data_IF_610554020902
#
_entry.id   IF_610554020902
#
_cell.length_a   1.000
_cell.length_b   1.000
_cell.length_c   1.000
_cell.angle_alpha   90.00
_cell.angle_beta   90.00
_cell.angle_gamma   90.00
#
_symmetry.space_group_name_H-M   'P 1'
#
loop_
_entity.id
_entity.type
_entity.pdbx_description
1 polymer ?
#
# COMPACT_ATOMS: atom_id res chain seq x y z
N UNK A 1 30.46 -30.33 -37.71
CA UNK A 1 29.28 -31.25 -36.52
C UNK A 1 29.61 -29.99 -35.22
N UNK A 2 29.89 -28.83 -35.48
CA UNK A 2 30.44 -28.32 -33.88
C UNK A 2 29.02 -27.17 -33.56
N UNK A 3 28.28 -26.29 -34.23
CA UNK A 3 27.88 -25.37 -34.14
C UNK A 3 26.32 -25.62 -33.29
N UNK A 4 25.81 -26.87 -33.14
CA UNK A 4 24.75 -26.80 -32.13
C UNK A 4 24.33 -27.08 -30.85
N UNK A 5 26.05 -26.74 -29.68
CA UNK A 5 26.03 -27.38 -28.66
C UNK A 5 25.82 -25.80 -28.01
N UNK A 6 26.50 -24.79 -28.44
CA UNK A 6 26.88 -23.82 -27.90
C UNK A 6 25.48 -22.88 -27.50
N UNK A 7 24.19 -23.44 -28.39
CA UNK A 7 22.66 -22.90 -28.23
C UNK A 7 22.07 -23.16 -27.28
N UNK A 8 22.19 -24.38 -26.49
CA UNK A 8 22.17 -25.32 -25.81
C UNK A 8 22.24 -24.79 -24.19
N UNK A 9 23.33 -24.40 -24.14
CA UNK A 9 24.21 -23.89 -22.75
C UNK A 9 23.35 -22.19 -22.45
N UNK A 10 23.18 -21.28 -23.42
CA UNK A 10 22.89 -19.99 -23.16
C UNK A 10 21.40 -19.89 -23.03
N UNK A 11 20.41 -20.92 -23.10
CA UNK A 11 18.92 -21.32 -22.93
C UNK A 11 18.67 -21.84 -21.28
N UNK A 12 19.65 -22.50 -21.17
CA UNK A 12 19.69 -22.96 -19.54
C UNK A 12 19.95 -21.79 -18.40
N UNK A 13 21.03 -20.79 -18.64
CA UNK A 13 21.52 -19.48 -18.19
C UNK A 13 20.30 -18.62 -17.88
N UNK A 14 19.74 -18.24 -19.47
CA UNK A 14 18.23 -17.80 -18.77
C UNK A 14 17.66 -18.05 -18.29
N UNK A 15 16.80 -19.06 -18.05
CA UNK A 15 15.62 -19.98 -17.63
C UNK A 15 16.02 -19.70 -15.71
N UNK A 16 17.26 -19.72 -15.30
CA UNK A 16 17.77 -19.85 -13.63
C UNK A 16 17.78 -18.28 -13.35
N UNK A 17 18.26 -17.41 -14.35
CA UNK A 17 18.17 -16.04 -13.80
C UNK A 17 16.81 -15.29 -14.14
N UNK A 18 15.56 -15.71 -14.35
CA UNK A 18 14.41 -15.26 -14.45
C UNK A 18 13.97 -15.71 -13.54
N UNK A 19 13.58 -17.30 -12.65
CA UNK A 19 13.06 -17.66 -11.83
C UNK A 19 13.57 -17.39 -10.76
N UNK A 20 14.38 -16.55 -10.25
CA UNK A 20 14.94 -15.69 -8.60
C UNK A 20 14.24 -14.24 -8.70
N UNK A 21 13.79 -14.13 -9.88
CA UNK A 21 13.48 -12.41 -9.73
C UNK A 21 11.93 -12.81 -9.40
N UNK A 22 11.36 -13.55 -9.73
CA UNK A 22 9.57 -13.87 -9.57
C UNK A 22 9.07 -14.06 -7.96
N UNK A 23 10.28 -14.98 -7.60
CA UNK A 23 9.72 -15.34 -6.19
C UNK A 23 9.90 -14.47 -5.02
N UNK A 24 11.00 -13.27 -5.35
CA UNK A 24 11.16 -12.02 -4.30
C UNK A 24 10.28 -11.44 -4.68
N UNK A 25 8.88 -11.17 -5.41
CA UNK A 25 7.82 -9.64 -5.75
C UNK A 25 6.82 -10.32 -5.03
N UNK A 26 6.47 -11.94 -4.40
CA UNK A 26 5.38 -11.32 -4.02
C UNK A 26 5.37 -12.19 -2.13
N UNK A 27 5.64 -11.78 -1.07
CA UNK A 27 5.43 -12.00 -0.44
C UNK A 27 4.47 -10.28 0.41
N UNK A 28 3.48 -10.68 0.16
CA UNK A 28 2.57 -9.37 0.53
C UNK A 28 2.75 -9.43 1.73
N UNK A 29 3.19 -9.13 2.81
CA UNK A 29 3.06 -8.57 4.21
C UNK A 29 1.49 -8.39 4.68
N UNK A 30 1.40 -8.94 5.43
CA UNK A 30 0.07 -8.73 6.35
C UNK A 30 0.37 -8.03 7.69
N UNK A 31 0.41 -6.92 7.63
CA UNK A 31 0.60 -6.29 8.66
C UNK A 31 -0.41 -6.23 9.69
N UNK A 32 0.16 -6.27 11.27
CA UNK A 32 -0.71 -6.44 12.14
C UNK A 32 -1.28 -5.04 12.73
N UNK A 33 -3.13 -5.27 12.87
CA UNK A 33 -3.95 -4.56 13.06
C UNK A 33 -2.83 -3.25 13.74
N UNK A 34 -2.68 -3.29 15.08
CA UNK A 34 -1.60 -2.14 15.40
C UNK A 34 -0.35 -1.15 14.10
N UNK A 35 -0.06 -2.03 13.47
CA UNK A 35 1.07 -1.72 13.04
C UNK A 35 0.29 -1.05 11.38
N UNK A 36 -0.86 -1.26 11.11
CA UNK A 36 -1.81 -0.92 10.04
C UNK A 36 -2.40 0.63 10.45
N UNK A 37 -2.42 0.61 11.70
CA UNK A 37 -2.75 1.90 12.46
C UNK A 37 -1.74 2.74 12.55
N UNK A 38 -0.81 2.43 12.92
CA UNK A 38 0.86 3.03 12.96
C UNK A 38 1.41 4.04 12.06
N UNK A 39 0.91 2.81 10.49
CA UNK A 39 0.84 3.77 9.45
C UNK A 39 -0.05 4.42 8.84
N UNK A 40 -1.04 4.20 9.58
CA UNK A 40 -2.13 5.52 9.74
C UNK A 40 -1.91 6.26 10.35
N UNK A 41 -1.69 6.63 11.59
CA UNK A 41 -1.21 7.79 12.36
C UNK A 41 0.00 8.55 11.18
N UNK A 42 1.00 7.93 10.69
CA UNK A 42 1.79 9.09 10.08
C UNK A 42 1.01 9.53 8.86
N UNK A 43 0.23 9.11 8.24
CA UNK A 43 -0.56 9.65 6.90
C UNK A 43 -1.31 10.99 7.55
N UNK A 44 -2.48 10.47 8.78
CA UNK A 44 -3.07 11.65 8.88
C UNK A 44 -2.33 12.82 9.48
N UNK A 45 -0.75 12.34 10.17
CA UNK A 45 -0.19 13.96 10.17
C UNK A 45 0.46 14.46 8.93
N UNK A 46 0.90 13.56 7.74
CA UNK A 46 0.86 14.08 6.46
C UNK A 46 0.12 15.19 5.98
N UNK A 47 -0.93 14.35 6.00
CA UNK A 47 -2.52 14.79 5.25
C UNK A 47 -2.46 16.21 6.24
N UNK A 48 -2.91 16.44 7.52
CA UNK A 48 -3.21 17.66 8.16
C UNK A 48 -1.81 18.63 8.31
N UNK A 49 -0.93 18.46 8.26
CA UNK A 49 0.51 19.27 7.87
C UNK A 49 0.20 19.95 6.31
N UNK A 50 0.15 19.21 5.51
CA UNK A 50 -0.73 19.58 4.41
C UNK A 50 -1.95 20.33 4.38
N UNK A 51 -2.75 20.40 5.04
CA UNK A 51 -3.68 21.79 4.91
C UNK A 51 -3.69 22.72 6.16
N UNK A 52 -2.75 22.45 6.87
CA UNK A 52 -2.38 23.70 7.68
C UNK A 52 -1.76 24.32 6.70
N UNK A 53 -0.58 23.99 5.88
CA UNK A 53 0.18 24.47 4.74
C UNK A 53 -0.46 25.35 3.28
N UNK A 54 -1.63 24.50 3.36
CA UNK A 54 -2.44 25.63 2.01
C UNK A 54 -3.88 25.43 2.18
N UNK A 55 -4.66 25.62 3.54
CA UNK A 55 -5.70 25.80 3.72
C UNK A 55 -6.64 25.10 3.70
N UNK A 56 -6.22 23.72 2.55
CA UNK A 56 -7.15 22.48 1.67
C UNK A 56 -6.73 21.15 2.50
N UNK A 57 -7.33 20.43 2.29
CA UNK A 57 -7.23 18.73 2.42
C UNK A 57 -7.12 18.51 0.80
N UNK A 58 -5.23 17.74 0.91
CA UNK A 58 -5.01 17.23 -0.61
C UNK A 58 -5.69 16.50 -0.92
N UNK A 59 -5.81 16.65 -2.65
CA UNK A 59 -6.78 15.78 -3.31
C UNK A 59 -6.14 14.47 -3.60
N UNK A 60 -5.21 13.89 -3.34
CA UNK A 60 -4.18 12.48 -3.19
C UNK A 60 -3.60 12.89 -2.05
N UNK A 61 -3.21 11.39 -2.13
CA UNK A 61 -2.10 10.94 -0.71
C UNK A 61 -1.00 11.30 -1.33
N UNK A 62 -0.68 11.16 -2.59
CA UNK A 62 0.75 11.94 -3.12
C UNK A 62 0.83 13.75 -3.03
N UNK A 63 -0.17 14.54 -3.34
CA UNK A 63 0.18 15.60 -2.88
C UNK A 63 0.61 15.71 -1.43
N UNK A 64 0.26 15.45 -0.47
CA UNK A 64 0.88 15.14 0.75
C UNK A 64 2.18 14.95 1.17
N UNK A 65 2.87 14.03 -0.12
CA UNK A 65 4.10 13.79 -0.48
C UNK A 65 3.68 11.68 0.27
N UNK A 66 2.64 11.26 0.29
CA UNK A 66 2.67 9.75 0.72
C UNK A 66 2.47 9.06 -0.42
N UNK A 67 3.64 8.27 -0.08
CA UNK A 67 3.16 7.10 -1.09
C UNK A 67 2.77 6.25 -0.31
N UNK A 68 1.49 5.20 -0.43
CA UNK A 68 0.63 4.29 0.25
C UNK A 68 1.46 2.89 -0.17
N UNK A 69 1.73 2.51 1.94
CA UNK A 69 2.14 1.14 1.45
C UNK A 69 1.13 0.17 0.72
N UNK A 70 1.92 -0.46 -0.05
CA UNK A 70 1.30 -1.62 -0.46
C UNK A 70 1.56 -3.02 0.17
N UNK A 71 0.28 -3.71 0.81
CA UNK A 71 0.77 -5.03 1.86
C UNK A 71 -0.54 -5.90 1.28
N UNK A 72 -0.49 -6.97 2.02
CA UNK A 72 -1.77 -8.22 1.88
C UNK A 72 -2.90 -7.35 1.09
N UNK A 73 -3.70 -6.34 2.50
CA UNK A 73 -4.71 -5.85 2.08
C UNK A 73 -4.90 -5.21 1.68
N UNK A 74 -4.34 -4.75 0.55
CA UNK A 74 -4.55 -3.91 -0.65
C UNK A 74 -3.84 -2.34 -0.21
N UNK A 75 -3.95 -1.34 -1.02
CA UNK A 75 -3.47 -0.07 -1.02
C UNK A 75 -4.32 0.57 0.24
N UNK A 76 -3.65 1.52 0.94
CA UNK A 76 -4.96 2.81 1.52
C UNK A 76 -5.39 3.24 0.65
N UNK A 77 -6.86 3.63 1.29
CA UNK A 77 -7.71 4.19 0.34
C UNK A 77 -8.35 5.57 1.08
N UNK A 78 -8.22 6.59 0.46
CA UNK A 78 -8.33 8.41 0.55
C UNK A 78 -9.54 8.97 -0.02
N UNK A 79 -10.05 9.85 1.03
CA UNK A 79 -11.09 10.52 0.31
C UNK A 79 -11.41 11.66 1.21
N UNK A 80 -11.86 12.50 0.76
CA UNK A 80 -12.07 14.15 2.00
C UNK A 80 -13.42 14.56 1.30
N UNK A 81 -14.02 15.46 1.92
CA UNK A 81 -14.59 16.73 1.82
C UNK A 81 -13.91 18.23 2.04
N UNK A 82 -15.25 19.01 2.50
CA UNK A 82 -14.41 20.37 3.16
C UNK A 82 -14.02 20.67 4.61
N UNK A 83 -14.48 19.79 5.43
CA UNK A 83 -14.14 19.51 6.58
C UNK A 83 -13.28 18.23 7.47
N UNK A 84 -13.90 16.94 5.88
CA UNK A 84 -13.00 15.95 7.05
C UNK A 84 -12.10 15.41 5.98
N UNK A 85 -11.50 14.48 6.16
CA UNK A 85 -11.09 13.63 5.34
C UNK A 85 -11.25 11.91 5.85
N UNK A 86 -10.93 10.99 5.16
CA UNK A 86 -10.58 9.28 5.55
C UNK A 86 -9.70 8.55 5.11
N UNK A 87 -9.16 7.64 6.22
CA UNK A 87 -8.49 7.15 5.44
C UNK A 87 -9.14 5.61 5.51
N UNK A 88 -8.82 4.16 4.35
CA UNK A 88 -9.20 3.29 4.72
C UNK A 88 -8.48 1.89 4.39
N UNK A 89 -8.57 0.88 5.06
CA UNK A 89 -7.58 -0.20 4.69
C UNK A 89 -8.06 -1.59 4.72
N UNK A 90 -7.82 -3.09 3.97
CA UNK A 90 -9.15 -4.09 4.28
C UNK A 90 -10.22 -4.07 3.37
N UNK A 91 -10.83 -5.15 3.12
CA UNK A 91 -11.97 -5.56 2.22
C UNK A 91 -12.73 -6.42 3.17
N UNK A 92 -14.00 -6.19 3.68
CA UNK A 92 -14.80 -6.96 3.97
C UNK A 92 -14.70 -8.27 3.76
N UNK A 93 -14.86 -8.59 2.48
CA UNK A 93 -14.95 -9.69 1.12
C UNK A 93 -13.74 -10.66 1.31
N UNK A 94 -12.74 -10.15 1.55
CA UNK A 94 -11.82 -10.92 1.31
C UNK A 94 -10.74 -11.03 2.42
N UNK A 95 -10.95 -10.23 3.57
CA UNK A 95 -9.67 -9.90 4.94
C UNK A 95 -10.67 -9.99 6.03
N UNK A 96 -11.89 -10.07 5.42
CA UNK A 96 -12.73 -9.97 6.81
C UNK A 96 -12.88 -8.94 8.12
N UNK A 97 -12.28 -7.66 7.60
CA UNK A 97 -12.69 -6.45 8.11
C UNK A 97 -12.28 -5.17 7.56
N UNK A 98 -12.09 -4.24 7.83
CA UNK A 98 -12.37 -2.89 7.56
C UNK A 98 -11.78 -2.54 8.88
N UNK A 99 -10.00 -1.51 8.75
CA UNK A 99 -10.02 -0.58 9.56
C UNK A 99 -10.43 0.90 8.64
N UNK A 100 -10.55 1.90 9.59
CA UNK A 100 -10.84 3.29 8.67
C UNK A 100 -10.58 4.18 10.00
N UNK A 101 -10.24 5.22 9.22
CA UNK A 101 -10.36 6.90 10.90
C UNK A 101 -10.78 7.60 9.76
N UNK A 102 -11.96 8.32 10.15
CA UNK A 102 -12.54 9.36 9.97
C UNK A 102 -12.20 11.34 10.85
N UNK A 103 -11.58 12.20 10.38
CA UNK A 103 -11.38 13.23 11.01
C UNK A 103 -12.42 13.84 11.49
N UNK A 104 -11.75 14.50 12.99
CA UNK A 104 -13.04 15.06 13.70
C UNK A 104 -13.83 14.46 14.43
N UNK A 105 -14.37 13.71 14.40
CA UNK A 105 -16.13 12.93 14.77
C UNK A 105 -15.63 11.24 15.38
N UNK A 106 -15.11 10.15 14.71
CA UNK A 106 -15.26 9.09 14.48
C UNK A 106 -13.91 8.89 15.05
N UNK A 107 -12.56 9.43 14.79
CA UNK A 107 -11.25 8.82 14.65
C UNK A 107 -11.36 7.36 14.19
N UNK A 108 -10.61 6.28 14.99
CA UNK A 108 -10.02 4.96 14.41
C UNK A 108 -11.16 4.27 14.95
N UNK A 109 -12.04 3.93 13.69
CA UNK A 109 -13.01 2.62 13.79
C UNK A 109 -12.50 1.03 12.94
N UNK A 110 -12.85 -0.22 13.80
CA UNK A 110 -12.38 -1.09 12.91
C UNK A 110 -13.78 -2.00 13.13
N UNK A 111 -14.09 -2.64 11.81
CA UNK A 111 -15.63 -3.67 11.52
C UNK A 111 -15.03 -4.62 11.37
N UNK A 112 -15.74 -5.72 12.14
CA UNK A 112 -15.33 -7.22 12.05
C UNK A 112 -16.50 -8.19 11.63
#
# INVERSE_FOLDING_TARGET
MMRKRKWLLLLLAVLTGTSVFAILWWQAEYPSRPALKSQGERMIAAVERYRTQHGEYPATLEDAGITPPSHGYGPWQYGHNDNSFWLIVGDYGKDWFVLSYVSGDRGWYLDH
#
